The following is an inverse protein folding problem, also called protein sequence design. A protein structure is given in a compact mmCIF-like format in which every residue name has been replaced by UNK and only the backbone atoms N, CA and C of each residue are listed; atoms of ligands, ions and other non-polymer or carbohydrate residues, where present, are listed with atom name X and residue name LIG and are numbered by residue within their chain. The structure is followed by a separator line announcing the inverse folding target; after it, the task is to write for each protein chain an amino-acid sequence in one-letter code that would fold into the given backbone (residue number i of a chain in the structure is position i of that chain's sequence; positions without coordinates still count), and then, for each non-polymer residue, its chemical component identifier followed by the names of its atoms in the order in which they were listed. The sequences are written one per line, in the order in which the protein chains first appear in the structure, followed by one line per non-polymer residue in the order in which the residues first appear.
data_IF_401055377779
#
_entry.id   IF_401055377779
#
_cell.length_a   1.000
_cell.length_b   1.000
_cell.length_c   1.000
_cell.angle_alpha   90.00
_cell.angle_beta   90.00
_cell.angle_gamma   90.00
#
_symmetry.space_group_name_H-M   'P 1'
#
loop_
_entity.id
_entity.type
_entity.pdbx_description
1 polymer ?
#
# COMPACT_ATOMS: atom_id res chain seq x y z
N UNK A 1 -5.71 -21.81 -3.61
CA UNK A 1 -6.21 -20.77 -5.03
C UNK A 1 -7.51 -20.67 -5.56
N UNK A 2 -7.44 -22.20 -6.39
CA UNK A 2 -8.95 -22.35 -7.13
C UNK A 2 -9.96 -22.19 -6.28
N UNK A 3 -9.33 -23.54 -5.20
CA UNK A 3 -10.80 -23.63 -3.88
C UNK A 3 -11.16 -22.59 -3.26
N UNK A 4 -10.50 -21.68 -3.32
CA UNK A 4 -10.92 -19.83 -2.72
C UNK A 4 -11.59 -19.22 -3.66
N UNK A 5 -11.15 -19.60 -5.07
CA UNK A 5 -12.11 -18.63 -6.03
C UNK A 5 -13.39 -19.56 -6.32
N UNK A 6 -13.38 -20.57 -6.31
CA UNK A 6 -14.90 -21.54 -5.85
C UNK A 6 -15.52 -21.50 -5.34
N UNK A 7 -15.15 -20.87 -3.47
CA UNK A 7 -16.09 -20.58 -3.03
C UNK A 7 -15.73 -19.04 -2.23
N UNK A 8 -15.67 -18.12 -3.42
CA UNK A 8 -15.50 -16.94 -2.96
C UNK A 8 -17.04 -16.52 -3.11
N UNK A 9 -17.33 -16.13 -2.44
CA UNK A 9 -19.38 -15.22 -1.91
C UNK A 9 -20.12 -16.59 -2.11
N UNK A 10 -20.59 -16.72 -3.18
CA UNK A 10 -21.96 -17.58 -3.29
C UNK A 10 -21.06 -19.12 -4.45
N UNK A 11 -19.69 -18.43 -4.75
CA UNK A 11 -18.83 -19.54 -5.69
C UNK A 11 -19.87 -19.42 -7.20
N UNK A 12 -19.07 -19.94 -7.92
CA UNK A 12 -19.97 -20.26 -9.11
C UNK A 12 -21.19 -21.03 -9.87
N UNK A 13 -22.07 -20.52 -10.15
CA UNK A 13 -23.49 -20.67 -10.62
C UNK A 13 -23.12 -22.23 -11.58
N UNK A 14 -21.80 -22.03 -12.38
CA UNK A 14 -21.84 -23.43 -12.98
C UNK A 14 -20.56 -23.91 -12.48
N UNK A 15 -20.92 -25.34 -11.87
CA UNK A 15 -19.92 -26.20 -11.76
C UNK A 15 -18.64 -26.70 -12.43
N UNK A 16 -17.17 -27.07 -12.30
CA UNK A 16 -16.08 -27.34 -12.91
C UNK A 16 -16.23 -28.21 -13.97
N UNK A 17 -17.23 -29.35 -13.62
CA UNK A 17 -17.49 -29.94 -14.68
C UNK A 17 -17.99 -30.03 -15.42
N UNK A 18 -19.34 -28.58 -15.13
CA UNK A 18 -20.52 -28.59 -16.21
C UNK A 18 -20.18 -27.99 -17.44
N UNK A 19 -19.23 -26.58 -16.93
CA UNK A 19 -18.60 -25.96 -18.06
C UNK A 19 -17.98 -26.08 -19.36
N UNK A 20 -18.59 -25.38 -20.47
CA UNK A 20 -18.01 -25.62 -21.53
C UNK A 20 -16.85 -25.19 -21.96
N UNK A 21 -16.71 -24.05 -21.42
CA UNK A 21 -15.37 -23.21 -21.31
C UNK A 21 -14.43 -23.99 -20.95
N UNK A 22 -13.37 -24.56 -21.55
CA UNK A 22 -12.66 -25.70 -21.11
C UNK A 22 -11.27 -25.62 -22.30
N UNK A 23 -10.29 -26.01 -21.27
CA UNK A 23 -8.82 -26.54 -22.41
C UNK A 23 -8.97 -27.61 -21.81
N UNK A 24 -9.27 -28.26 -23.39
CA UNK A 24 -9.21 -29.97 -22.83
C UNK A 24 -10.33 -30.62 -21.25
N UNK A 25 -9.98 -31.03 -20.41
CA UNK A 25 -10.22 -30.89 -19.21
C UNK A 25 -11.05 -29.83 -17.84
N UNK A 26 -9.25 -28.99 -18.44
CA UNK A 26 -9.77 -27.68 -17.07
C UNK A 26 -10.47 -26.79 -17.76
N UNK A 27 -11.26 -26.86 -16.75
CA UNK A 27 -11.71 -25.03 -17.12
C UNK A 27 -11.41 -23.59 -17.28
N UNK A 28 -11.01 -23.02 -18.13
CA UNK A 28 -10.16 -21.86 -18.55
C UNK A 28 -10.18 -20.86 -17.19
N UNK A 29 -11.95 -20.72 -16.67
CA UNK A 29 -10.91 -19.71 -15.13
C UNK A 29 -9.72 -20.73 -14.21
N UNK A 30 -9.68 -21.80 -14.08
CA UNK A 30 -8.79 -21.94 -13.48
C UNK A 30 -7.15 -22.28 -14.10
N UNK A 31 -6.93 -21.43 -15.17
CA UNK A 31 -6.10 -21.11 -15.43
C UNK A 31 -6.19 -19.86 -15.36
N UNK A 32 -4.14 -19.52 -15.22
CA UNK A 32 -3.65 -18.00 -14.72
C UNK A 32 -4.08 -17.39 -16.01
N UNK A 33 -4.01 -17.51 -17.20
CA UNK A 33 -4.13 -16.58 -18.28
C UNK A 33 -5.34 -17.72 -19.03
N UNK A 34 -6.61 -17.16 -18.97
CA UNK A 34 -7.81 -17.46 -20.23
C UNK A 34 -7.44 -17.71 -21.59
N UNK A 35 -6.83 -19.02 -21.89
CA UNK A 35 -6.02 -19.33 -23.14
C UNK A 35 -6.72 -20.51 -23.67
N UNK A 36 -6.63 -20.43 -25.61
CA UNK A 36 -6.94 -22.21 -26.07
C UNK A 36 -6.14 -22.39 -26.74
N UNK A 37 -6.09 -23.91 -27.37
CA UNK A 37 -5.22 -23.92 -27.74
C UNK A 37 -4.89 -23.91 -28.90
N UNK A 38 -3.63 -23.22 -28.98
CA UNK A 38 -2.92 -22.87 -30.43
C UNK A 38 -2.72 -24.13 -31.59
N UNK A 39 -3.77 -23.16 -33.12
CA UNK A 39 -3.54 -24.30 -34.04
C UNK A 39 -1.92 -24.99 -34.31
N UNK A 40 -1.81 -26.11 -34.54
CA UNK A 40 -0.68 -27.19 -34.84
C UNK A 40 0.18 -26.11 -36.35
N UNK A 41 -0.22 -25.59 -37.30
CA UNK A 41 0.56 -24.95 -38.08
C UNK A 41 1.27 -23.69 -37.22
N UNK A 42 0.70 -22.89 -35.98
CA UNK A 42 1.05 -21.91 -35.26
C UNK A 42 2.07 -22.14 -34.43
N UNK A 43 2.06 -23.72 -33.45
CA UNK A 43 3.23 -24.04 -32.95
C UNK A 43 4.67 -23.89 -33.43
N UNK A 44 4.90 -24.04 -34.17
CA UNK A 44 6.70 -24.05 -34.79
C UNK A 44 7.03 -22.39 -35.06
N UNK A 45 5.90 -21.33 -34.84
CA UNK A 45 6.30 -20.24 -34.63
C UNK A 45 6.20 -19.43 -34.03
N UNK A 46 5.99 -20.06 -32.58
CA UNK A 46 6.23 -19.39 -30.93
C UNK A 46 7.84 -19.21 -30.84
N UNK A 47 7.55 -18.14 -30.04
CA UNK A 47 9.23 -18.18 -29.42
C UNK A 47 9.34 -17.63 -27.99
N UNK A 48 10.14 -17.79 -27.34
CA UNK A 48 10.27 -17.30 -25.63
C UNK A 48 11.01 -15.91 -25.60
N UNK A 49 10.34 -15.52 -25.07
CA UNK A 49 11.15 -13.62 -24.78
C UNK A 49 11.79 -13.44 -23.83
N UNK A 50 11.31 -14.90 -22.88
CA UNK A 50 11.42 -14.69 -21.54
C UNK A 50 11.21 -13.55 -20.61
N UNK A 51 11.32 -13.58 -19.39
CA UNK A 51 11.14 -12.79 -18.38
C UNK A 51 11.87 -11.57 -18.07
N UNK A 52 11.16 -10.51 -17.80
CA UNK A 52 12.30 -9.41 -17.32
C UNK A 52 12.59 -9.44 -16.30
N UNK A 53 14.34 -9.03 -16.13
CA UNK A 53 15.01 -8.91 -14.60
C UNK A 53 14.42 -8.06 -13.79
N UNK A 54 14.34 -8.44 -12.44
CA UNK A 54 14.18 -7.18 -11.38
C UNK A 54 14.78 -6.14 -11.33
N UNK A 55 16.16 -5.82 -11.79
CA UNK A 55 16.51 -4.91 -12.01
C UNK A 55 16.10 -3.80 -13.40
N UNK A 56 15.40 -4.53 -14.27
CA UNK A 56 15.02 -4.00 -15.75
C UNK A 56 13.72 -3.38 -15.55
N UNK A 57 13.31 -4.39 -14.49
CA UNK A 57 11.57 -3.88 -13.76
C UNK A 57 11.69 -2.58 -12.81
N UNK A 58 12.71 -2.67 -12.32
CA UNK A 58 12.67 -1.20 -11.14
C UNK A 58 12.86 -0.22 -12.35
N UNK A 59 13.87 0.02 -13.37
CA UNK A 59 14.18 1.15 -14.15
C UNK A 59 13.14 1.41 -15.28
N UNK A 60 12.52 0.30 -15.70
CA UNK A 60 10.96 0.96 -16.60
C UNK A 60 10.09 1.04 -15.01
N UNK A 61 9.49 0.80 -13.99
CA UNK A 61 9.13 1.18 -12.63
C UNK A 61 9.42 2.91 -12.88
N UNK A 62 10.46 3.17 -12.34
CA UNK A 62 10.96 4.15 -12.45
C UNK A 62 11.37 5.37 -13.10
N UNK A 63 10.89 4.60 -14.24
CA UNK A 63 10.86 5.58 -16.01
C UNK A 63 9.10 5.81 -16.17
N UNK A 64 8.34 5.01 -15.65
CA UNK A 64 6.74 5.41 -15.65
C UNK A 64 6.71 6.37 -14.45
N UNK A 65 7.07 6.16 -13.16
CA UNK A 65 6.65 7.14 -12.07
C UNK A 65 7.32 8.19 -12.74
N UNK A 66 8.50 8.46 -12.80
CA UNK A 66 8.92 10.01 -13.15
C UNK A 66 8.15 10.61 -14.59
N UNK A 67 7.78 10.01 -15.46
CA UNK A 67 6.82 10.21 -16.79
C UNK A 67 5.53 10.82 -16.05
N UNK A 68 4.76 9.68 -15.18
CA UNK A 68 3.34 10.70 -14.11
C UNK A 68 3.33 11.46 -13.40
N UNK A 69 4.74 12.05 -12.84
CA UNK A 69 5.20 13.27 -12.58
C UNK A 69 5.85 14.01 -12.97
N UNK A 70 5.96 14.38 -14.61
CA UNK A 70 6.29 15.13 -15.58
C UNK A 70 5.20 16.38 -15.90
N UNK A 71 5.89 17.36 -15.41
CA UNK A 71 5.29 18.97 -15.86
C UNK A 71 4.14 18.58 -17.37
N UNK A 72 4.37 17.72 -18.56
CA UNK A 72 4.15 17.75 -19.67
C UNK A 72 3.20 16.87 -19.87
N UNK A 73 2.69 16.13 -18.75
CA UNK A 73 1.29 15.09 -19.41
C UNK A 73 0.21 15.75 -19.14
N UNK A 74 -0.75 15.87 -19.34
CA UNK A 74 -1.95 16.79 -19.44
C UNK A 74 -2.77 15.74 -18.25
N UNK A 75 -3.58 16.32 -17.50
CA UNK A 75 -4.61 15.78 -16.18
C UNK A 75 -3.40 15.10 -15.21
N UNK A 76 -2.21 15.33 -15.28
CA UNK A 76 -1.52 14.45 -13.98
C UNK A 76 -0.43 15.43 -13.11
N UNK A 77 0.33 16.34 -13.90
CA UNK A 77 1.40 16.92 -13.18
C UNK A 77 1.20 18.13 -12.17
N UNK A 78 -0.32 18.75 -12.62
CA UNK A 78 -0.92 19.57 -11.39
C UNK A 78 -1.39 19.18 -9.88
N UNK A 79 -1.23 17.95 -9.98
CA UNK A 79 -1.91 17.12 -8.84
C UNK A 79 -0.72 17.08 -7.41
N UNK A 80 0.05 16.82 -7.80
CA UNK A 80 1.65 16.49 -6.98
C UNK A 80 2.12 17.99 -6.29
N UNK A 81 1.98 18.31 -5.61
CA UNK A 81 2.54 20.01 -5.10
C UNK A 81 3.86 19.53 -4.83
N UNK A 82 4.67 20.55 -5.44
CA UNK A 82 5.83 20.55 -5.08
C UNK A 82 6.12 21.31 -3.62
N UNK A 83 5.78 20.41 -2.85
CA UNK A 83 5.66 20.86 -1.45
C UNK A 83 7.16 20.78 -0.54
N UNK A 84 7.81 22.27 -0.98
CA UNK A 84 8.91 22.80 -0.45
C UNK A 84 10.06 23.88 -1.19
N UNK A 85 9.97 24.84 -0.33
CA UNK A 85 10.92 25.62 -0.66
C UNK A 85 12.06 25.51 -0.23
N UNK A 86 12.88 24.46 -1.83
CA UNK A 86 14.47 24.44 -1.45
C UNK A 86 14.19 23.35 -2.84
N UNK A 87 14.70 24.10 -4.51
CA UNK A 87 14.69 23.77 -5.57
C UNK A 87 13.82 22.44 -5.90
N UNK A 88 12.77 23.14 -6.34
CA UNK A 88 11.58 21.92 -6.73
C UNK A 88 11.78 20.96 -7.88
N UNK A 89 12.90 20.82 -8.56
CA UNK A 89 13.57 20.09 -8.99
C UNK A 89 13.95 18.40 -8.30
N UNK A 90 14.62 18.62 -7.55
CA UNK A 90 15.49 18.19 -6.44
C UNK A 90 14.64 17.19 -5.89
N UNK A 91 13.68 17.98 -5.15
CA UNK A 91 12.54 17.32 -4.03
C UNK A 91 11.27 16.28 -5.37
N UNK A 92 11.09 16.58 -6.31
CA UNK A 92 10.36 15.29 -7.20
C UNK A 92 10.94 14.28 -7.49
N UNK A 93 12.52 14.61 -7.69
CA UNK A 93 13.47 13.01 -8.23
C UNK A 93 13.30 12.30 -6.62
N UNK A 94 13.70 12.96 -5.37
CA UNK A 94 13.42 11.97 -4.44
C UNK A 94 12.27 11.33 -4.54
N UNK A 95 11.27 12.37 -4.08
CA UNK A 95 9.55 11.58 -3.94
C UNK A 95 9.55 10.64 -5.50
N UNK A 96 9.59 10.76 -6.47
CA UNK A 96 10.02 9.71 -7.73
C UNK A 96 10.42 8.37 -7.39
N UNK A 97 11.70 8.65 -7.13
CA UNK A 97 12.62 7.83 -6.40
C UNK A 97 11.79 7.03 -5.35
N UNK A 98 11.32 7.61 -4.38
CA UNK A 98 10.40 6.83 -3.23
C UNK A 98 8.98 6.33 -3.78
N UNK A 99 8.84 6.15 -4.71
CA UNK A 99 7.51 5.90 -5.02
C UNK A 99 7.95 4.95 -5.70
N UNK A 100 9.02 4.97 -6.82
CA UNK A 100 9.30 3.66 -7.61
C UNK A 100 10.34 2.40 -6.76
N UNK A 101 11.04 2.79 -5.61
CA UNK A 101 11.35 2.17 -4.65
C UNK A 101 10.26 0.97 -4.15
N UNK A 102 9.12 1.91 -3.69
CA UNK A 102 7.38 1.17 -3.00
C UNK A 102 7.19 0.72 -4.33
N UNK A 103 6.81 1.06 -5.23
CA UNK A 103 6.01 0.11 -6.69
C UNK A 103 7.22 -1.15 -6.77
N UNK A 104 8.47 -1.11 -6.79
CA UNK A 104 9.21 -2.45 -7.29
C UNK A 104 9.67 -3.28 -6.04
N UNK A 105 9.59 -2.73 -4.62
CA UNK A 105 9.26 -3.81 -3.71
C UNK A 105 8.27 -4.12 -3.38
N UNK A 106 6.74 -3.57 -3.85
CA UNK A 106 5.36 -4.54 -4.17
C UNK A 106 5.68 -5.76 -5.20
N UNK A 107 5.85 -4.96 -6.25
CA UNK A 107 5.90 -6.02 -7.55
C UNK A 107 6.56 -7.43 -6.96
N UNK A 108 7.66 -7.17 -5.78
CA UNK A 108 8.82 -8.08 -5.89
C UNK A 108 8.11 -9.34 -5.19
N UNK A 109 7.32 -8.62 -3.55
CA UNK A 109 6.75 -8.83 -2.98
C UNK A 109 5.61 -10.11 -3.71
N UNK A 110 5.06 -9.65 -4.27
CA UNK A 110 3.66 -9.91 -4.95
C UNK A 110 4.29 -11.67 -6.23
N UNK A 111 5.35 -11.03 -6.64
CA UNK A 111 6.06 -12.40 -7.53
C UNK A 111 6.29 -13.64 -6.40
N UNK A 112 6.33 -13.11 -5.31
CA UNK A 112 6.74 -14.40 -3.94
C UNK A 112 5.89 -15.41 -3.64
N UNK A 113 4.33 -14.61 -4.38
CA UNK A 113 2.90 -15.27 -3.51
C UNK A 113 3.05 -16.39 -4.33
N UNK A 114 2.11 -17.31 -4.06
CA UNK A 114 1.87 -18.73 -4.38
C UNK A 114 0.54 -18.71 -5.32
N UNK A 115 -0.23 -17.70 -5.64
CA UNK A 115 -1.45 -17.13 -5.80
C UNK A 115 -1.30 -16.46 -7.17
N UNK A 116 -2.38 -15.89 -7.78
CA UNK A 116 -2.53 -15.18 -9.28
C UNK A 116 -1.93 -13.89 -8.69
N UNK A 117 -2.20 -13.59 -7.76
CA UNK A 117 -0.88 -12.22 -7.76
C UNK A 117 0.26 -12.24 -8.11
N UNK A 118 1.09 -13.41 -8.21
CA UNK A 118 1.94 -13.72 -8.56
C UNK A 118 2.74 -12.99 -10.37
N UNK A 119 1.17 -12.94 -10.84
CA UNK A 119 1.30 -12.25 -12.31
C UNK A 119 1.49 -11.13 -12.29
N UNK A 120 1.99 -10.15 -11.12
CA UNK A 120 1.90 -8.60 -11.58
C UNK A 120 3.07 -8.02 -12.98
N UNK A 121 2.76 -7.05 -13.13
CA UNK A 121 3.07 -6.12 -14.14
C UNK A 121 3.13 -5.01 -14.29
N UNK A 122 3.97 -4.36 -14.91
CA UNK A 122 4.07 -3.00 -15.22
C UNK A 122 2.83 -1.91 -15.44
N UNK A 123 1.61 -2.70 -15.96
CA UNK A 123 0.28 -2.39 -15.63
C UNK A 123 -0.37 -1.90 -14.51
N UNK A 124 0.20 -3.22 -13.04
CA UNK A 124 -0.04 -2.67 -12.38
C UNK A 124 -0.07 -1.08 -11.62
N UNK A 125 1.25 -1.03 -11.93
CA UNK A 125 2.08 0.02 -11.72
C UNK A 125 1.94 1.34 -12.37
N UNK A 126 1.31 1.15 -13.13
CA UNK A 126 0.42 2.20 -13.83
C UNK A 126 -0.80 2.55 -13.39
N UNK A 127 -1.91 1.45 -13.03
CA UNK A 127 -3.05 1.82 -11.72
C UNK A 127 -2.74 1.98 -10.92
N UNK A 128 -1.39 1.84 -10.05
CA UNK A 128 -1.64 2.29 -9.07
C UNK A 128 -0.99 3.51 -9.14
N UNK A 129 -0.02 4.26 -10.30
CA UNK A 129 0.28 5.72 -10.02
C UNK A 129 -0.96 6.19 -10.22
N UNK A 130 -2.25 5.84 -11.18
CA UNK A 130 -3.14 6.89 -11.20
C UNK A 130 -4.31 7.08 -9.86
N UNK A 131 -3.81 6.02 -9.29
CA UNK A 131 -4.56 6.17 -7.86
C UNK A 131 -3.87 6.94 -7.02
N UNK A 132 -2.52 7.07 -6.84
CA UNK A 132 -1.42 7.47 -5.89
C UNK A 132 -1.33 9.38 -6.63
N UNK A 133 -1.85 9.75 -8.29
CA UNK A 133 -1.62 10.70 -8.61
C UNK A 133 -3.71 11.52 -7.87
N UNK A 134 -4.48 10.72 -7.97
CA UNK A 134 -5.78 10.64 -7.90
C UNK A 134 -5.74 11.09 -6.13
N UNK A 135 -4.87 10.15 -5.52
CA UNK A 135 -4.80 10.91 -3.76
C UNK A 135 -4.21 12.24 -3.85
N UNK A 136 -3.07 12.26 -4.33
CA UNK A 136 -2.26 13.47 -4.12
C UNK A 136 -3.28 14.93 -5.11
N UNK A 137 -3.82 14.53 -5.71
CA UNK A 137 -4.86 15.56 -6.09
C UNK A 137 -6.20 16.40 -5.36
N UNK A 138 -6.56 15.19 -4.51
CA UNK A 138 -7.68 14.95 -3.59
C UNK A 138 -7.18 15.33 -1.96
N UNK A 139 -5.65 15.92 -1.82
CA UNK A 139 -5.49 15.70 -0.41
C UNK A 139 -6.19 16.33 0.44
N UNK A 140 -6.41 17.99 -0.05
CA UNK A 140 -7.83 18.87 0.72
C UNK A 140 -8.94 18.05 1.00
N UNK A 141 -9.22 17.55 0.14
CA UNK A 141 -10.92 16.84 0.49
C UNK A 141 -10.17 15.74 1.47
N UNK A 142 -9.32 14.76 1.34
CA UNK A 142 -8.78 13.90 2.31
C UNK A 142 -8.58 14.55 3.56
N UNK A 143 -7.74 15.44 3.86
CA UNK A 143 -8.03 16.18 5.03
C UNK A 143 -8.89 16.71 5.29
N UNK A 144 -9.74 17.06 4.72
CA UNK A 144 -11.19 17.28 5.51
C UNK A 144 -11.65 16.46 5.96
N UNK A 145 -11.95 15.05 5.15
CA UNK A 145 -12.56 13.65 5.55
C UNK A 145 -12.22 13.34 6.37
N UNK A 146 -11.04 13.43 6.87
CA UNK A 146 -10.39 12.45 8.15
C UNK A 146 -10.03 13.62 9.24
N UNK A 147 -10.43 14.61 8.89
CA UNK A 147 -9.89 15.72 10.29
C UNK A 147 -10.40 15.84 11.13
N UNK A 148 -12.04 15.37 10.88
CA UNK A 148 -13.52 15.72 11.62
C UNK A 148 -13.54 14.46 12.55
N UNK A 149 -12.49 13.36 12.67
CA UNK A 149 -12.40 12.37 13.34
C UNK A 149 -11.65 12.44 14.97
N UNK A 150 -10.77 13.90 14.94
CA UNK A 150 -10.02 14.22 16.10
C UNK A 150 -10.95 15.19 17.22
N UNK A 151 -11.54 15.92 16.61
CA UNK A 151 -12.91 17.03 17.37
C UNK A 151 -13.68 16.47 18.38
N UNK A 152 -13.87 14.91 18.70
CA UNK A 152 -14.79 14.73 19.25
C UNK A 152 -14.69 13.69 20.45
N UNK A 153 -13.33 14.46 20.62
CA UNK A 153 -13.07 13.72 22.25
C UNK A 153 -12.51 14.61 23.27
N UNK A 154 -12.86 15.93 23.15
CA UNK A 154 -12.03 16.96 24.70
C UNK A 154 -13.26 17.39 25.24
N UNK A 155 -14.37 17.42 24.95
CA UNK A 155 -15.71 18.29 25.80
C UNK A 155 -15.98 17.78 27.32
N UNK A 156 -15.53 16.44 27.94
CA UNK A 156 -16.14 15.88 29.02
C UNK A 156 -15.26 15.24 30.10
N UNK A 157 -14.42 16.49 30.34
CA UNK A 157 -14.00 16.46 31.88
C UNK A 157 -13.58 18.14 32.53
N UNK A 158 -14.32 18.88 32.73
CA UNK A 158 -14.64 19.86 33.10
C UNK A 158 -14.94 19.92 34.91
N UNK A 159 -14.66 20.23 35.62
CA UNK A 159 -14.94 20.57 37.49
C UNK A 159 -15.04 19.13 38.30
N UNK A 160 -14.20 19.78 39.18
CA UNK A 160 -14.17 19.59 40.57
C UNK A 160 -13.08 20.43 41.15
N UNK A 161 -12.67 21.84 41.51
CA UNK A 161 -12.01 22.27 41.95
C UNK A 161 -11.86 21.99 43.44
N UNK A 162 -10.70 22.40 43.86
CA UNK A 162 -10.33 23.09 45.35
C UNK A 162 -10.45 22.11 46.81
N UNK A 163 -9.96 22.02 47.51
CA UNK A 163 -9.62 22.81 48.43
C UNK A 163 -8.06 23.12 49.29
N UNK A 164 -7.70 24.01 49.65
CA UNK A 164 -6.57 24.61 50.82
C UNK A 164 -6.23 23.49 51.65
N UNK A 165 -5.44 23.36 52.48
CA UNK A 165 -4.84 24.14 53.79
C UNK A 165 -3.40 23.97 54.25
N UNK A 166 -2.96 25.06 54.45
CA UNK A 166 -1.47 25.19 54.92
C UNK A 166 -1.37 25.40 56.53
N UNK A 167 -0.58 24.76 57.47
CA UNK A 167 0.13 25.23 58.25
C UNK A 167 0.55 24.04 59.29
N UNK A 168 1.92 24.62 59.84
CA UNK A 168 2.82 24.00 61.02
C UNK A 168 2.22 23.98 62.43
N UNK A 169 2.71 22.66 63.14
CA UNK A 169 3.68 23.22 64.38
C UNK A 169 3.99 21.34 65.04
N UNK A 170 4.90 21.54 65.65
CA UNK A 170 5.66 21.08 66.85
C UNK A 170 4.55 20.17 67.66
N UNK A 171 5.07 19.54 68.55
CA UNK A 171 6.26 19.13 68.95
C UNK A 171 6.62 17.43 69.91
N UNK A 172 8.36 17.45 69.96
CA UNK A 172 8.36 16.45 71.26
C UNK A 172 7.96 15.22 71.51
N UNK A 173 9.10 14.13 71.05
CA UNK A 173 10.15 13.67 72.66
C UNK A 173 10.25 11.75 72.38
N UNK A 174 11.87 11.40 72.08
CA UNK A 174 12.34 10.39 73.21
C UNK A 174 11.70 9.27 72.59
N UNK A 175 12.94 8.39 71.70
CA UNK A 175 13.51 7.34 72.36
C UNK A 175 15.08 7.46 71.80
N UNK A 176 15.84 7.51 73.04
CA UNK A 176 16.94 7.20 72.90
C UNK A 176 17.56 5.75 72.87
N UNK A 177 18.55 5.00 72.01
CA UNK A 177 19.70 3.45 72.41
C UNK A 177 20.01 3.70 71.27
N UNK A 178 21.49 3.97 70.36
CA UNK A 178 22.68 3.89 71.28
C UNK A 178 23.03 2.60 70.68
N UNK A 179 24.26 2.80 69.91
CA UNK A 179 25.47 1.72 70.21
C UNK A 179 25.97 0.88 68.83
N UNK A 180 26.48 0.45 67.88
CA UNK A 180 28.01 1.06 68.16
C UNK A 180 28.58 0.27 67.05
N UNK A 181 30.07 0.89 66.31
CA UNK A 181 30.52 0.31 64.82
C UNK A 181 31.16 -0.88 65.62
N UNK A 182 31.69 -1.75 64.80
CA UNK A 182 33.40 -1.94 64.01
C UNK A 182 33.44 -2.28 62.86
#
# INVERSE_FOLDING_TARGET
MIKKLESAGLGYHVSAGETEDKLGSIPLRQLVYRVHPLPESMRPLVWDFGQLTDHTEELYTAQMVRRFMAPSTPGLASAIPATGTFDGTLQNGAQASCIAKVLSASQKYMRNQKNECSFVSLRDVERAMKVIVWFYSNSELIDQVIGDEDNVRDEDNDSSEESSEEESSENDKLNNVVQVEQ
#
